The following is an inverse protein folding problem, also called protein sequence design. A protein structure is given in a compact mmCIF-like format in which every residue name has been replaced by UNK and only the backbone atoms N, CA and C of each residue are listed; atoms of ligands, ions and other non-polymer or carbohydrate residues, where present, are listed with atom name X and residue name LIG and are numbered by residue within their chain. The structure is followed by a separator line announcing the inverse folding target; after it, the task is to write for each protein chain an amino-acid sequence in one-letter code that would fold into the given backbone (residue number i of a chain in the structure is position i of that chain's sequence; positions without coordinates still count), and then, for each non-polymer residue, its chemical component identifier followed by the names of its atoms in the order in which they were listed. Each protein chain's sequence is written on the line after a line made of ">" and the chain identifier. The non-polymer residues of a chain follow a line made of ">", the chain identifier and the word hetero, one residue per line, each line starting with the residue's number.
data_IF_871923457829
#
_entry.id   IF_871923457829
#
_cell.length_a   1.000
_cell.length_b   1.000
_cell.length_c   1.000
_cell.angle_alpha   90.00
_cell.angle_beta   90.00
_cell.angle_gamma   90.00
#
_symmetry.space_group_name_H-M   'P 1'
#
loop_
_entity.id
_entity.type
_entity.pdbx_description
1 polymer ?
#
# COMPACT_ATOMS: atom_id res chain seq x y z
N UNK A 1 9.01 -15.57 -6.03
CA UNK A 1 7.98 -14.77 -6.44
C UNK A 1 8.45 -13.60 -7.07
N UNK A 2 8.74 -12.52 -5.95
CA UNK A 2 8.89 -11.12 -6.41
C UNK A 2 9.79 -10.93 -7.18
N UNK A 3 11.21 -11.41 -6.27
CA UNK A 3 12.37 -11.02 -7.69
C UNK A 3 11.78 -11.40 -8.43
N UNK A 4 11.84 -12.79 -8.79
CA UNK A 4 10.95 -13.40 -10.19
C UNK A 4 10.84 -12.62 -11.46
N UNK A 5 9.64 -12.03 -10.69
CA UNK A 5 8.93 -11.02 -11.25
C UNK A 5 9.27 -9.76 -11.40
N UNK A 6 9.80 -9.31 -10.69
CA UNK A 6 9.98 -7.79 -11.07
C UNK A 6 11.75 -7.83 -11.30
N UNK A 7 12.54 -8.46 -11.06
CA UNK A 7 13.77 -7.99 -11.06
C UNK A 7 14.78 -9.34 -12.37
N UNK A 8 14.16 -10.36 -11.95
CA UNK A 8 15.03 -11.52 -12.72
C UNK A 8 14.39 -11.03 -14.04
N UNK A 9 13.18 -11.28 -14.76
CA UNK A 9 12.50 -11.41 -15.70
C UNK A 9 12.97 -10.13 -16.85
N UNK A 10 12.95 -8.93 -15.96
CA UNK A 10 13.61 -7.86 -16.74
C UNK A 10 15.40 -7.56 -16.31
N UNK A 11 16.04 -8.66 -16.32
CA UNK A 11 17.37 -8.43 -16.44
C UNK A 11 18.08 -8.02 -15.21
N UNK A 12 17.38 -7.66 -13.83
CA UNK A 12 17.91 -6.55 -12.93
C UNK A 12 18.01 -7.20 -11.68
N UNK A 13 18.73 -8.32 -11.30
CA UNK A 13 18.54 -8.94 -9.74
C UNK A 13 18.95 -8.05 -9.03
N UNK A 14 18.02 -8.49 -7.70
CA UNK A 14 18.27 -7.65 -6.33
C UNK A 14 18.88 -8.31 -5.86
N UNK A 15 18.46 -9.77 -5.26
CA UNK A 15 18.83 -10.42 -3.75
C UNK A 15 19.58 -11.22 -3.65
N UNK A 16 20.11 -12.17 -5.01
CA UNK A 16 21.37 -12.24 -4.87
C UNK A 16 22.45 -11.66 -4.84
N UNK A 17 22.66 -10.92 -5.94
CA UNK A 17 23.63 -9.61 -5.33
C UNK A 17 24.10 -8.91 -3.82
N UNK A 18 22.81 -8.98 -3.28
CA UNK A 18 22.52 -8.45 -1.82
C UNK A 18 23.05 -9.73 -0.98
N UNK A 19 22.77 -10.73 -1.15
CA UNK A 19 22.84 -11.98 -0.45
C UNK A 19 24.67 -12.05 -0.24
N UNK A 20 25.03 -12.62 -1.69
CA UNK A 20 26.55 -12.29 -1.79
C UNK A 20 27.56 -11.28 -1.37
N UNK A 21 26.96 -10.42 -1.13
CA UNK A 21 27.93 -9.37 -0.60
C UNK A 21 28.61 -8.95 -2.17
N UNK A 22 28.00 -8.64 -3.36
CA UNK A 22 28.48 -8.22 -4.30
C UNK A 22 29.08 -6.80 -4.27
N UNK A 23 30.03 -5.81 -4.90
CA UNK A 23 29.91 -4.75 -5.06
C UNK A 23 28.74 -3.95 -5.29
N UNK A 24 28.28 -3.42 -4.91
CA UNK A 24 26.68 -2.33 -4.74
C UNK A 24 25.72 -3.11 -4.67
N UNK A 25 26.01 -4.74 -4.44
CA UNK A 25 24.56 -5.30 -3.73
C UNK A 25 24.19 -5.28 -2.57
N UNK A 26 24.31 -4.64 -1.59
CA UNK A 26 23.59 -3.43 -0.42
C UNK A 26 23.08 -2.33 -0.65
N UNK A 27 23.72 -1.78 -2.06
CA UNK A 27 23.09 -0.01 -2.23
C UNK A 27 21.49 -0.41 -2.61
N UNK A 28 20.98 0.70 -2.03
CA UNK A 28 19.57 0.55 -1.87
C UNK A 28 18.85 0.43 -3.16
N UNK A 29 18.00 -0.07 -4.13
CA UNK A 29 17.87 -0.55 -5.31
C UNK A 29 16.17 -0.56 -5.12
N UNK A 30 15.50 -0.53 -6.18
CA UNK A 30 13.75 -0.91 -6.09
C UNK A 30 13.50 -1.15 -7.74
N UNK A 31 12.83 -2.50 -7.68
CA UNK A 31 12.52 -2.69 -8.80
C UNK A 31 10.63 -2.73 -8.68
N UNK A 32 9.93 -3.11 -9.76
CA UNK A 32 8.43 -2.95 -9.46
C UNK A 32 7.46 -3.67 -10.88
N UNK A 33 6.97 -4.55 -10.45
CA UNK A 33 5.94 -4.98 -11.52
C UNK A 33 4.65 -4.12 -11.30
N UNK A 34 4.05 -3.53 -12.04
CA UNK A 34 2.54 -3.29 -12.84
C UNK A 34 2.02 -3.84 -13.79
N UNK A 35 0.38 -4.86 -13.50
CA UNK A 35 -0.38 -5.64 -13.82
C UNK A 35 -1.60 -4.59 -13.67
N UNK A 36 -1.94 -4.73 -15.32
CA UNK A 36 -3.46 -4.06 -15.74
C UNK A 36 -4.24 -4.80 -16.67
N UNK A 37 -5.45 -5.50 -16.07
CA UNK A 37 -6.18 -6.37 -16.82
C UNK A 37 -7.43 -6.12 -16.87
N UNK A 38 -7.86 -5.72 -18.41
CA UNK A 38 -8.93 -5.52 -18.67
C UNK A 38 -10.08 -6.55 -18.78
N UNK A 39 -11.17 -6.31 -17.79
CA UNK A 39 -12.00 -7.28 -17.33
C UNK A 39 -12.99 -7.66 -18.49
N UNK A 40 -13.30 -6.76 -19.09
CA UNK A 40 -13.92 -6.36 -20.22
C UNK A 40 -14.01 -7.40 -21.63
N UNK A 41 -12.38 -8.12 -21.73
CA UNK A 41 -11.74 -9.13 -22.13
C UNK A 41 -12.18 -10.54 -21.61
N UNK A 42 -12.87 -10.58 -20.52
CA UNK A 42 -13.17 -12.12 -19.71
C UNK A 42 -14.63 -11.89 -19.52
N UNK A 43 -15.69 -10.70 -19.62
CA UNK A 43 -17.06 -11.04 -19.30
C UNK A 43 -17.19 -9.62 -19.26
N UNK A 44 -18.64 -9.71 -18.93
CA UNK A 44 -19.38 -8.35 -18.52
C UNK A 44 -18.99 -7.40 -17.76
N UNK A 45 -18.47 -6.56 -17.26
CA UNK A 45 -17.94 -5.54 -16.10
C UNK A 45 -18.74 -5.46 -15.18
N UNK A 46 -19.72 -5.11 -15.38
CA UNK A 46 -21.34 -5.02 -14.32
C UNK A 46 -21.51 -6.33 -13.99
N UNK A 47 -21.28 -7.55 -14.06
CA UNK A 47 -21.89 -8.83 -13.91
C UNK A 47 -19.97 -9.07 -12.54
N UNK A 48 -19.32 -8.66 -13.20
CA UNK A 48 -18.00 -9.00 -12.77
C UNK A 48 -17.88 -8.73 -11.15
N UNK A 49 -18.44 -7.05 -11.41
CA UNK A 49 -18.37 -5.99 -9.87
C UNK A 49 -19.80 -6.85 -9.18
N UNK A 50 -20.20 -6.87 -9.67
CA UNK A 50 -21.89 -7.60 -8.47
C UNK A 50 -21.16 -8.81 -7.87
N UNK A 51 -20.45 -9.63 -9.07
CA UNK A 51 -19.85 -11.11 -7.88
C UNK A 51 -18.89 -10.41 -7.29
N UNK A 52 -18.21 -10.12 -7.52
CA UNK A 52 -17.44 -9.23 -6.23
C UNK A 52 -17.59 -8.50 -4.82
N UNK A 53 -18.43 -7.71 -5.09
CA UNK A 53 -19.64 -7.30 -4.08
C UNK A 53 -20.42 -8.44 -3.60
N UNK A 54 -20.78 -9.01 -4.04
CA UNK A 54 -21.26 -10.32 -3.39
C UNK A 54 -20.48 -11.14 -2.65
N UNK A 55 -18.94 -11.47 -3.04
CA UNK A 55 -17.90 -12.13 -2.65
C UNK A 55 -17.62 -11.24 -1.33
N UNK A 56 -17.52 -10.10 -1.30
CA UNK A 56 -17.07 -9.74 0.11
C UNK A 56 -18.44 -9.77 1.26
N UNK A 57 -19.35 -9.18 1.00
CA UNK A 57 -20.68 -9.31 1.48
C UNK A 57 -20.66 -11.11 2.32
N UNK A 58 -20.09 -12.48 1.57
CA UNK A 58 -20.55 -13.50 1.43
C UNK A 58 -19.28 -13.97 2.80
N UNK A 59 -17.92 -13.05 2.39
CA UNK A 59 -16.59 -13.04 3.72
C UNK A 59 -17.32 -12.77 4.97
N UNK A 60 -17.64 -11.53 4.78
CA UNK A 60 -18.24 -10.51 5.83
C UNK A 60 -19.91 -11.25 6.74
N UNK A 61 -19.97 -12.13 6.09
CA UNK A 61 -21.18 -12.89 6.90
C UNK A 61 -20.69 -14.05 7.61
N UNK A 62 -19.36 -14.77 7.27
CA UNK A 62 -18.71 -15.88 7.84
C UNK A 62 -18.39 -15.60 9.78
N UNK A 63 -19.07 -16.77 10.58
CA UNK A 63 -18.84 -16.48 11.46
C UNK A 63 -16.86 -16.19 12.00
N UNK A 64 -17.10 -14.94 13.12
CA UNK A 64 -16.55 -14.23 13.54
C UNK A 64 -15.88 -15.09 14.61
N UNK A 65 -13.86 -14.88 14.99
CA UNK A 65 -13.45 -15.28 15.87
C UNK A 65 -13.89 -14.84 16.86
N UNK A 66 -13.74 -15.32 18.20
CA UNK A 66 -13.91 -14.13 19.86
C UNK A 66 -13.18 -13.57 20.21
N UNK A 67 -13.97 -11.97 20.27
CA UNK A 67 -13.60 -10.82 20.37
C UNK A 67 -13.37 -9.80 18.95
N UNK A 68 -13.50 -10.65 17.73
CA UNK A 68 -13.72 -10.14 17.27
C UNK A 68 -15.17 -9.37 15.96
N UNK A 69 -15.19 -8.02 16.29
CA UNK A 69 -16.38 -6.90 16.21
C UNK A 69 -17.05 -7.16 14.37
N UNK A 70 -16.06 -7.36 13.73
CA UNK A 70 -16.67 -7.36 12.70
C UNK A 70 -15.19 -7.74 11.73
N UNK A 71 -15.46 -8.67 10.13
CA UNK A 71 -14.76 -9.01 9.52
C UNK A 71 -14.75 -7.51 8.39
N UNK A 72 -13.31 -7.50 7.87
CA UNK A 72 -13.19 -6.42 6.98
C UNK A 72 -12.83 -7.23 5.73
N UNK A 73 -12.93 -6.21 4.58
CA UNK A 73 -12.15 -7.48 3.24
C UNK A 73 -11.00 -6.06 2.52
N UNK A 74 -10.06 -6.43 2.08
CA UNK A 74 -9.34 -5.71 1.68
C UNK A 74 -9.06 -4.24 1.21
N UNK A 75 -9.19 -3.23 2.08
CA UNK A 75 -9.20 -1.68 1.57
C UNK A 75 -10.13 -1.10 2.64
N UNK A 76 -11.40 -1.64 3.15
CA UNK A 76 -12.10 -0.84 4.05
C UNK A 76 -11.43 -0.63 5.30
N UNK A 77 -10.39 -1.00 6.30
CA UNK A 77 -9.91 -0.32 7.02
C UNK A 77 -9.01 1.09 6.57
N UNK A 78 -8.78 0.83 4.99
CA UNK A 78 -7.93 2.08 4.65
C UNK A 78 -9.05 3.34 4.12
N UNK A 79 -9.91 2.66 3.91
CA UNK A 79 -10.74 3.70 3.86
C UNK A 79 -11.22 4.38 4.82
N UNK A 80 -11.82 3.77 5.97
CA UNK A 80 -12.18 4.44 7.38
C UNK A 80 -10.89 5.21 7.91
N UNK A 81 -9.80 5.38 7.79
CA UNK A 81 -8.72 5.55 8.20
C UNK A 81 -8.67 7.09 7.29
N UNK A 82 -8.86 7.00 5.66
CA UNK A 82 -9.16 8.36 5.25
C UNK A 82 -10.16 9.20 5.73
N UNK A 83 -11.47 8.37 5.71
CA UNK A 83 -12.55 9.53 6.16
C UNK A 83 -12.14 10.21 7.12
N UNK A 84 -11.67 9.41 8.39
CA UNK A 84 -11.36 9.83 9.49
C UNK A 84 -10.55 11.27 9.29
N UNK A 85 -8.89 10.91 8.68
CA UNK A 85 -8.10 11.86 8.72
C UNK A 85 -8.20 12.78 7.43
N UNK A 86 -9.25 12.70 6.45
CA UNK A 86 -9.68 13.73 5.72
C UNK A 86 -10.23 14.85 6.65
N UNK A 87 -11.13 14.53 7.60
CA UNK A 87 -11.93 15.56 8.93
C UNK A 87 -10.62 16.25 9.93
N UNK A 88 -10.18 15.19 10.37
CA UNK A 88 -9.43 15.46 11.66
C UNK A 88 -7.78 15.68 11.66
N UNK A 89 -7.48 15.68 10.47
CA UNK A 89 -5.89 15.78 10.21
C UNK A 89 -5.34 14.59 10.23
N UNK A 90 -3.91 14.05 9.77
CA UNK A 90 -2.94 13.26 9.53
C UNK A 90 -2.18 13.06 11.09
N UNK A 91 -2.47 12.16 12.54
CA UNK A 91 -1.91 12.52 13.36
C UNK A 91 -0.45 11.71 12.85
N UNK A 92 0.23 13.12 13.17
CA UNK A 92 1.88 12.55 12.78
C UNK A 92 3.14 13.21 14.34
N UNK A 93 3.70 11.43 15.12
CA UNK A 93 4.22 11.73 16.00
C UNK A 93 5.50 13.08 16.08
N UNK A 94 5.27 13.25 17.42
CA UNK A 94 5.83 14.75 17.64
C UNK A 94 7.69 14.32 17.31
N UNK A 95 7.89 13.70 17.39
CA UNK A 95 9.39 13.01 16.61
C UNK A 95 9.36 13.47 15.31
N UNK A 96 8.39 13.27 14.48
CA UNK A 96 8.12 13.06 12.93
C UNK A 96 8.04 14.50 12.62
N UNK A 97 7.12 15.28 13.02
CA UNK A 97 6.65 16.61 12.69
C UNK A 97 8.34 17.43 13.13
N UNK A 98 8.59 17.34 13.96
CA UNK A 98 10.15 17.96 14.53
C UNK A 98 11.07 17.77 12.90
N UNK A 99 11.17 16.81 12.73
CA UNK A 99 12.45 16.06 11.95
C UNK A 99 11.53 16.78 10.06
N UNK A 100 10.30 16.95 9.57
CA UNK A 100 10.05 17.66 8.74
C UNK A 100 10.59 19.21 8.97
N UNK A 101 10.28 19.64 10.04
CA UNK A 101 10.79 21.28 10.18
C UNK A 101 12.01 21.45 10.07
N UNK A 102 12.59 20.43 10.65
CA UNK A 102 14.36 21.00 10.37
C UNK A 102 14.91 20.42 9.37
N UNK A 103 13.87 19.73 7.86
CA UNK A 103 14.00 19.88 7.03
C UNK A 103 13.45 20.98 5.67
N UNK A 104 12.55 21.14 6.02
CA UNK A 104 11.82 22.42 6.08
C UNK A 104 12.89 24.20 5.84
N UNK A 105 12.96 24.25 6.64
CA UNK A 105 14.14 25.75 7.25
C UNK A 105 15.43 25.71 6.25
N UNK A 106 16.02 25.22 6.01
CA UNK A 106 16.73 25.25 4.50
C UNK A 106 16.55 25.75 3.80
N UNK A 107 15.51 25.20 3.47
CA UNK A 107 14.82 25.91 2.31
C UNK A 107 13.46 26.59 2.23
N UNK A 108 13.53 27.28 3.42
CA UNK A 108 12.57 28.12 3.28
C UNK A 108 11.18 28.05 3.23
N UNK A 109 11.18 27.09 3.49
CA UNK A 109 9.40 26.71 3.43
C UNK A 109 8.87 26.96 4.62
N UNK A 110 7.59 27.23 4.79
CA UNK A 110 6.80 27.45 5.73
C UNK A 110 6.01 25.75 6.08
N UNK A 111 6.03 25.67 7.89
CA UNK A 111 5.05 24.29 8.23
C UNK A 111 3.54 24.67 7.84
N UNK A 112 2.77 23.96 7.40
CA UNK A 112 1.05 23.60 7.52
C UNK A 112 0.60 24.22 8.54
N UNK A 113 -0.56 24.67 8.64
CA UNK A 113 -1.36 24.88 9.81
C UNK A 113 -1.58 23.47 10.49
N UNK A 114 -1.99 23.19 11.46
CA UNK A 114 -2.27 21.89 12.36
C UNK A 114 -3.68 22.15 12.76
N UNK A 115 -4.38 21.05 12.34
CA UNK A 115 -5.85 20.64 12.47
C UNK A 115 -6.17 19.68 13.41
#
# INVERSE_FOLDING_TARGET
>A
MFECLTSLMVGNPLIAPFIEGAPDGRRHSQNGLVIAIDISKFGDVGDYAREVDRLAAAIKSLPRADGVDEILVPGERGDRVLDTRRVSGIPLPAGTWKRLEEAAKPLGVEMPETI
#
